data_IF_433980327395
#
_entry.id   IF_433980327395
#
_cell.length_a   1.000
_cell.length_b   1.000
_cell.length_c   1.000
_cell.angle_alpha   90.00
_cell.angle_beta   90.00
_cell.angle_gamma   90.00
#
_symmetry.space_group_name_H-M   'P 1'
#
loop_
_entity.id
_entity.type
_entity.pdbx_description
1 polymer ?
#
# COMPACT_ATOMS: atom_id res chain seq x y z
N UNK A 1 -29.66 -23.45 -21.35
CA UNK A 1 -29.02 -22.88 -21.33
C UNK A 1 -28.07 -22.60 -22.39
N UNK A 2 -28.10 -22.07 -23.43
CA UNK A 2 -27.84 -22.31 -24.69
C UNK A 2 -26.33 -21.44 -24.42
N UNK A 3 -24.60 -22.06 -24.42
CA UNK A 3 -23.90 -21.58 -24.43
C UNK A 3 -23.73 -21.15 -26.06
N UNK A 4 -23.04 -19.73 -26.02
CA UNK A 4 -22.42 -18.71 -27.73
C UNK A 4 -21.29 -20.48 -27.82
N UNK A 5 -21.96 -20.42 -29.42
CA UNK A 5 -20.55 -20.70 -29.70
C UNK A 5 -19.99 -19.70 -30.26
N UNK A 6 -18.90 -19.48 -28.97
CA UNK A 6 -17.89 -18.25 -29.26
C UNK A 6 -16.66 -18.54 -29.84
N UNK A 7 -16.30 -18.29 -31.17
CA UNK A 7 -15.32 -19.11 -31.81
C UNK A 7 -13.64 -18.43 -30.88
N UNK A 8 -12.64 -19.07 -31.53
CA UNK A 8 -11.45 -19.24 -30.36
C UNK A 8 -10.94 -17.75 -30.58
N UNK A 9 -10.97 -17.07 -31.47
CA UNK A 9 -10.80 -15.31 -31.20
C UNK A 9 -11.48 -14.45 -30.06
N UNK A 10 -12.89 -15.05 -30.22
CA UNK A 10 -13.48 -14.10 -29.24
C UNK A 10 -13.61 -14.60 -27.92
N UNK A 11 -13.10 -15.79 -27.79
CA UNK A 11 -12.98 -16.26 -26.47
C UNK A 11 -11.41 -15.65 -25.49
N UNK A 12 -10.35 -15.54 -27.11
CA UNK A 12 -9.35 -15.44 -26.46
C UNK A 12 -9.28 -13.88 -26.35
N UNK A 13 -10.19 -12.75 -26.80
CA UNK A 13 -9.96 -11.49 -26.90
C UNK A 13 -10.77 -11.42 -25.70
N UNK A 14 -11.42 -12.11 -24.91
CA UNK A 14 -12.13 -11.57 -23.78
C UNK A 14 -11.64 -12.47 -22.48
N UNK A 15 -10.85 -13.28 -22.57
CA UNK A 15 -9.37 -13.43 -21.48
C UNK A 15 -8.62 -12.42 -21.83
N UNK A 16 -8.11 -11.76 -23.00
CA UNK A 16 -6.98 -10.91 -23.05
C UNK A 16 -8.06 -9.76 -22.14
N UNK A 17 -9.17 -9.42 -22.32
CA UNK A 17 -9.53 -7.85 -21.49
C UNK A 17 -9.68 -7.85 -20.41
N UNK A 18 -9.88 -9.22 -19.97
CA UNK A 18 -10.06 -9.23 -18.41
C UNK A 18 -8.70 -9.35 -17.74
N UNK A 19 -7.50 -10.27 -18.58
CA UNK A 19 -6.22 -9.84 -18.06
C UNK A 19 -5.98 -8.51 -18.26
N UNK A 20 -5.90 -7.50 -18.83
CA UNK A 20 -5.70 -6.20 -19.41
C UNK A 20 -6.16 -5.14 -18.11
N UNK A 21 -7.99 -5.90 -17.04
CA UNK A 21 -8.16 -5.37 -16.24
C UNK A 21 -7.52 -5.44 -15.46
N UNK A 22 -7.17 -6.91 -15.06
CA UNK A 22 -6.43 -7.01 -13.80
C UNK A 22 -4.74 -6.74 -14.17
N UNK A 23 -4.58 -6.74 -14.75
CA UNK A 23 -3.04 -6.26 -14.76
C UNK A 23 -3.23 -4.51 -14.55
N UNK A 24 -4.08 -3.53 -14.94
CA UNK A 24 -4.21 -2.20 -14.97
C UNK A 24 -4.21 -1.91 -13.67
N UNK A 25 -5.51 -2.59 -12.74
CA UNK A 25 -5.25 -2.45 -11.55
C UNK A 25 -4.25 -2.94 -10.49
N UNK A 26 -3.30 -3.55 -11.01
CA UNK A 26 -2.10 -4.16 -10.19
C UNK A 26 -0.94 -3.08 -10.53
N UNK A 27 -0.89 -2.63 -11.73
CA UNK A 27 0.32 -1.62 -12.26
C UNK A 27 0.06 -0.46 -11.32
N UNK A 28 -1.58 -0.06 -11.30
CA UNK A 28 -1.95 0.76 -10.52
C UNK A 28 -1.35 1.23 -9.48
N UNK A 29 -1.74 0.04 -8.61
CA UNK A 29 -0.91 0.18 -6.86
C UNK A 29 0.60 -0.24 -6.86
N UNK A 30 1.29 -0.68 -8.03
CA UNK A 30 2.43 -0.84 -8.23
C UNK A 30 3.34 0.37 -8.41
N UNK A 31 2.09 1.80 -8.93
CA UNK A 31 2.54 3.04 -9.55
C UNK A 31 2.68 3.62 -8.36
N UNK A 32 1.51 3.61 -7.00
CA UNK A 32 1.37 4.32 -5.83
C UNK A 32 2.72 3.88 -5.24
N UNK A 33 3.22 2.44 -5.50
CA UNK A 33 4.50 2.25 -4.63
C UNK A 33 5.51 2.51 -4.74
N UNK A 34 5.76 2.82 -6.23
CA UNK A 34 7.11 3.69 -6.46
C UNK A 34 7.21 5.18 -6.53
N UNK A 35 5.90 5.68 -6.39
CA UNK A 35 5.54 7.07 -6.45
C UNK A 35 5.82 7.40 -4.82
N UNK A 36 5.79 6.59 -4.20
CA UNK A 36 5.88 7.30 -2.58
C UNK A 36 6.83 6.71 -1.89
N UNK A 37 8.10 5.88 -2.83
CA UNK A 37 8.80 5.13 -2.50
C UNK A 37 8.31 4.21 -1.43
N UNK A 38 7.94 3.92 -1.38
CA UNK A 38 7.31 2.66 -0.18
C UNK A 38 7.23 1.55 -0.57
N UNK A 39 7.59 0.18 0.00
CA UNK A 39 6.44 -1.06 -0.47
C UNK A 39 5.33 -1.11 -0.60
N UNK A 40 4.51 -0.42 0.78
CA UNK A 40 3.58 -0.60 1.16
C UNK A 40 2.67 0.89 0.67
N UNK A 41 2.02 1.60 0.00
CA UNK A 41 1.89 3.40 -0.02
C UNK A 41 0.57 3.15 0.99
N UNK A 42 0.15 2.01 1.27
CA UNK A 42 -1.48 2.35 2.06
C UNK A 42 -1.89 1.33 3.02
N UNK A 43 -1.77 2.37 4.43
CA UNK A 43 -1.83 0.98 5.52
C UNK A 43 -3.05 1.20 6.43
N UNK A 44 -3.27 0.30 6.88
CA UNK A 44 -4.19 0.63 8.06
C UNK A 44 -4.24 0.41 9.50
N UNK A 45 -4.69 1.40 10.33
CA UNK A 45 -4.47 1.32 11.40
C UNK A 45 -4.88 -0.16 12.44
N UNK A 46 -4.43 -1.14 12.96
CA UNK A 46 -4.89 -2.04 13.65
C UNK A 46 -4.88 -2.02 15.03
N UNK A 47 -4.53 -1.24 16.02
CA UNK A 47 -4.50 -0.97 17.25
C UNK A 47 -4.46 0.23 17.55
N UNK A 48 -5.09 0.56 19.15
CA UNK A 48 -5.12 2.18 19.58
C UNK A 48 -3.58 3.22 20.23
N UNK A 49 -2.48 2.35 19.71
CA UNK A 49 -1.26 2.70 20.51
C UNK A 49 -0.84 4.18 20.14
N UNK A 50 -1.13 4.93 19.39
CA UNK A 50 -1.61 6.28 18.54
C UNK A 50 -2.77 7.21 19.29
N UNK A 51 -3.49 6.28 19.94
CA UNK A 51 -4.71 7.53 20.54
C UNK A 51 -4.35 8.81 21.23
N UNK A 52 -5.34 9.67 20.88
CA UNK A 52 -5.79 9.87 20.21
C UNK A 52 -5.61 10.12 18.48
N UNK A 53 -4.49 10.24 18.28
CA UNK A 53 -4.19 11.02 16.66
C UNK A 53 -4.72 9.99 15.62
N UNK A 54 -4.59 8.94 15.65
CA UNK A 54 -5.13 7.72 15.36
C UNK A 54 -5.74 6.38 16.14
N UNK A 55 -6.80 6.20 15.55
CA UNK A 55 -7.70 5.03 15.56
C UNK A 55 -8.05 3.86 15.06
N UNK A 56 -8.43 3.27 15.69
CA UNK A 56 -8.31 1.65 14.96
C UNK A 56 -9.37 2.03 13.42
N UNK A 57 -8.98 1.32 12.55
CA UNK A 57 -9.72 1.66 10.84
C UNK A 57 -9.02 2.73 10.36
N UNK A 58 -8.59 3.54 11.02
CA UNK A 58 -7.36 4.73 10.17
C UNK A 58 -6.59 3.93 8.89
N UNK A 59 -7.12 4.72 7.42
CA UNK A 59 -6.11 4.55 6.88
C UNK A 59 -5.18 5.62 6.46
N UNK A 60 -3.96 5.34 6.70
CA UNK A 60 -2.64 5.77 6.71
C UNK A 60 -1.71 5.52 4.81
N UNK A 61 -1.92 6.77 4.42
CA UNK A 61 -1.00 7.01 3.47
C UNK A 61 0.41 7.18 3.52
N UNK A 62 1.61 6.51 3.06
CA UNK A 62 2.71 6.63 3.18
C UNK A 62 3.56 7.23 2.05
N UNK A 63 4.37 8.38 2.95
CA UNK A 63 5.24 8.96 1.56
C UNK A 63 6.56 9.01 2.51
N UNK A 64 7.72 8.00 1.57
CA UNK A 64 9.17 8.10 1.52
C UNK A 64 9.97 8.76 0.78
N UNK A 65 9.98 10.04 -0.11
CA UNK A 65 11.02 10.81 -0.45
C UNK A 65 11.43 11.67 0.26
N UNK A 66 11.33 11.68 1.69
CA UNK A 66 11.69 12.78 2.38
C UNK A 66 13.04 12.10 2.71
N UNK A 67 14.32 13.27 2.84
CA UNK A 67 15.29 12.76 2.60
C UNK A 67 15.93 12.23 4.26
N UNK A 68 15.28 13.32 5.01
CA UNK A 68 15.67 13.03 6.88
C UNK A 68 14.20 12.91 7.34
N UNK A 69 14.06 12.01 8.86
CA UNK A 69 12.74 12.36 9.52
C UNK A 69 13.42 13.34 10.74
N UNK A 70 12.21 13.82 11.09
CA UNK A 70 12.30 14.93 11.93
C UNK A 70 11.84 14.58 13.27
N UNK A 71 12.08 15.45 14.47
CA UNK A 71 11.26 15.21 15.42
C UNK A 71 9.55 15.53 15.33
N UNK A 72 9.60 15.16 15.80
CA UNK A 72 6.88 15.09 15.62
C UNK A 72 6.55 14.19 14.50
N UNK A 73 7.64 13.77 13.31
CA UNK A 73 7.02 12.98 12.19
C UNK A 73 6.63 11.60 13.01
N UNK A 74 5.56 11.11 11.96
CA UNK A 74 4.64 9.87 12.19
C UNK A 74 5.28 9.09 11.13
N UNK A 75 6.21 7.91 12.07
CA UNK A 75 7.00 7.05 11.02
C UNK A 75 6.43 5.88 11.35
N UNK A 76 6.55 4.64 10.08
CA UNK A 76 5.94 3.86 9.50
C UNK A 76 7.13 2.72 9.42
N UNK A 77 7.67 1.83 10.53
CA UNK A 77 8.74 1.02 10.30
C UNK A 77 8.61 -0.60 10.23
N UNK A 78 9.24 -1.48 9.90
CA UNK A 78 9.31 -2.63 9.93
C UNK A 78 10.28 -3.02 10.88
N UNK A 79 10.13 -4.07 12.29
CA UNK A 79 10.80 -4.66 12.65
C UNK A 79 11.26 -6.39 12.10
N UNK A 80 12.13 -6.97 12.60
CA UNK A 80 12.89 -8.43 11.99
C UNK A 80 11.90 -9.51 13.09
N UNK A 81 11.62 -8.48 14.05
CA UNK A 81 11.07 -9.60 15.20
C UNK A 81 9.47 -9.67 15.06
N UNK A 82 8.56 -8.80 14.16
CA UNK A 82 7.24 -8.46 14.11
C UNK A 82 7.15 -8.37 12.89
N UNK A 83 5.72 -9.46 11.78
CA UNK A 83 5.80 -9.02 10.52
C UNK A 83 4.69 -7.84 10.22
N UNK A 84 4.50 -7.11 11.38
CA UNK A 84 3.28 -6.05 11.23
C UNK A 84 4.50 -4.71 11.47
N UNK A 85 3.88 -3.99 10.05
CA UNK A 85 4.80 -2.50 10.37
C UNK A 85 4.36 -1.93 11.85
N UNK A 86 4.66 -0.96 12.59
CA UNK A 86 4.46 -0.06 13.81
C UNK A 86 4.19 1.19 13.18
N UNK A 87 3.57 1.61 13.99
CA UNK A 87 3.63 2.98 13.94
C UNK A 87 3.73 4.19 14.97
N UNK A 88 4.56 4.88 15.14
CA UNK A 88 4.83 5.91 16.06
C UNK A 88 5.45 7.21 15.92
N UNK A 89 5.43 8.23 17.04
CA UNK A 89 6.20 9.15 16.31
C UNK A 89 7.34 9.67 16.81
N UNK A 90 7.97 10.20 16.60
CA UNK A 90 9.60 10.60 16.48
C UNK A 90 9.65 11.73 17.90
N UNK A 91 10.34 11.33 19.19
CA UNK A 91 9.59 12.40 20.26
C UNK A 91 11.82 12.45 20.14
N UNK A 92 12.66 12.52 19.91
CA UNK A 92 13.90 12.75 19.92
C UNK A 92 14.72 12.05 18.72
N UNK A 93 15.59 12.87 18.14
CA UNK A 93 16.89 12.65 16.82
C UNK A 93 17.96 13.13 17.66
N UNK A 94 19.18 12.07 17.42
CA UNK A 94 20.13 12.10 17.69
C UNK A 94 21.18 12.44 16.77
N UNK A 95 21.32 13.10 16.24
CA UNK A 95 21.87 13.75 15.47
C UNK A 95 23.82 13.55 15.85
N UNK A 96 24.80 12.84 15.01
CA UNK A 96 26.15 12.63 15.07
C UNK A 96 27.05 13.88 14.57
#
# INVERSE_FOLDING_TARGET
>A
MKFPNMTVHQLLAQVLNLAMVVTTSFMFYKGLSVVSNSPSPIVVVLSGSMEPAFQRGDILFLWNRESRVNVGDIVVYNIKERPIPIVHRVLRQHSS
#
